data_IF_830325222691
#
_entry.id   IF_830325222691
#
_cell.length_a   1.000
_cell.length_b   1.000
_cell.length_c   1.000
_cell.angle_alpha   90.00
_cell.angle_beta   90.00
_cell.angle_gamma   90.00
#
_symmetry.space_group_name_H-M   'P 1'
#
loop_
_entity.id
_entity.type
_entity.pdbx_description
1 polymer ?
#
# COMPACT_ATOMS: atom_id res chain seq x y z
N UNK A 1 8.68 -74.72 12.89
CA UNK A 1 9.57 -74.64 12.40
C UNK A 1 10.38 -73.42 12.62
N UNK A 2 11.58 -73.15 12.45
CA UNK A 2 12.51 -72.41 12.98
C UNK A 2 12.44 -71.01 12.57
N UNK A 3 12.68 -69.86 13.68
CA UNK A 3 13.14 -68.38 13.45
C UNK A 3 14.76 -68.43 12.88
N UNK A 4 15.23 -67.76 12.32
CA UNK A 4 16.10 -67.03 11.85
C UNK A 4 16.45 -65.49 12.22
N UNK A 5 16.95 -64.92 13.11
CA UNK A 5 17.37 -63.50 12.97
C UNK A 5 18.54 -63.86 12.39
N UNK A 6 18.13 -62.56 11.53
CA UNK A 6 19.33 -61.48 10.94
C UNK A 6 19.95 -60.36 12.09
N UNK A 7 21.56 -61.06 12.33
CA UNK A 7 22.42 -59.70 13.53
C UNK A 7 22.96 -58.77 12.33
N UNK A 8 22.14 -57.54 12.47
CA UNK A 8 22.62 -56.30 11.69
C UNK A 8 24.36 -55.95 12.09
N UNK A 9 25.30 -56.32 11.26
CA UNK A 9 27.11 -55.59 11.49
C UNK A 9 27.12 -54.62 11.73
N UNK A 10 27.25 -53.80 12.73
CA UNK A 10 27.82 -52.23 12.88
C UNK A 10 29.31 -52.35 12.44
N UNK A 11 29.69 -51.73 10.91
CA UNK A 11 31.02 -51.04 10.32
C UNK A 11 31.37 -50.13 11.48
N UNK A 12 32.11 -50.39 12.42
CA UNK A 12 32.88 -49.00 12.85
C UNK A 12 33.56 -48.20 11.89
N UNK A 13 33.28 -47.54 11.86
CA UNK A 13 34.31 -46.14 10.84
C UNK A 13 35.79 -45.80 11.73
N UNK A 14 36.80 -46.08 10.73
CA UNK A 14 38.07 -46.44 11.24
C UNK A 14 38.52 -44.55 11.60
N UNK A 15 38.74 -44.52 12.74
CA UNK A 15 39.07 -43.46 13.01
C UNK A 15 40.33 -42.01 12.13
N UNK A 16 41.09 -43.00 11.44
CA UNK A 16 41.44 -42.17 10.67
C UNK A 16 40.61 -41.07 9.29
N UNK A 17 39.26 -41.91 9.18
CA UNK A 17 38.10 -41.15 8.66
C UNK A 17 38.24 -39.57 8.75
N UNK A 18 38.14 -39.55 10.36
CA UNK A 18 37.61 -38.17 11.22
C UNK A 18 38.96 -37.27 11.39
N UNK A 19 40.62 -37.86 11.06
CA UNK A 19 41.77 -37.23 10.68
C UNK A 19 41.51 -36.51 9.44
N UNK A 20 41.11 -36.93 8.46
CA UNK A 20 40.96 -36.02 7.29
C UNK A 20 39.66 -35.68 7.15
N UNK A 21 38.29 -35.89 7.02
CA UNK A 21 37.37 -35.96 7.19
C UNK A 21 36.93 -34.05 7.35
N UNK A 22 37.61 -33.70 8.72
CA UNK A 22 37.34 -32.69 9.40
C UNK A 22 37.97 -31.53 8.73
N UNK A 23 39.62 -31.84 8.29
CA UNK A 23 40.26 -30.73 7.82
C UNK A 23 39.90 -30.44 5.73
N UNK A 24 39.23 -31.31 5.70
CA UNK A 24 38.13 -31.20 4.44
C UNK A 24 36.91 -30.62 4.43
N UNK A 25 36.39 -30.78 5.81
CA UNK A 25 35.26 -29.90 5.64
C UNK A 25 34.95 -28.61 6.15
N UNK A 26 36.46 -28.25 6.93
CA UNK A 26 36.75 -27.20 7.30
C UNK A 26 37.12 -26.35 6.44
N UNK A 27 37.20 -26.65 4.96
CA UNK A 27 38.36 -26.23 3.99
C UNK A 27 36.95 -26.16 3.30
N UNK A 28 35.97 -26.81 3.21
CA UNK A 28 34.43 -26.47 2.32
C UNK A 28 34.14 -25.41 3.27
N UNK A 29 34.25 -25.44 4.21
CA UNK A 29 33.44 -24.05 4.90
C UNK A 29 33.94 -22.91 4.77
N UNK A 30 35.26 -23.23 4.67
CA UNK A 30 36.14 -21.88 4.42
C UNK A 30 35.87 -21.30 2.89
N UNK A 31 35.82 -22.13 1.87
CA UNK A 31 35.48 -21.74 0.44
C UNK A 31 33.80 -21.33 0.52
N UNK A 32 33.23 -21.95 1.86
CA UNK A 32 31.62 -21.19 1.86
C UNK A 32 31.63 -20.26 2.75
N UNK A 33 32.42 -19.78 3.70
CA UNK A 33 33.17 -18.36 3.87
C UNK A 33 33.72 -17.49 3.30
N UNK A 34 34.73 -17.61 2.32
CA UNK A 34 35.06 -16.95 1.17
C UNK A 34 34.37 -16.77 -0.40
N UNK A 35 33.25 -17.53 0.26
CA UNK A 35 32.01 -16.95 -0.83
C UNK A 35 30.68 -16.07 0.29
N UNK A 36 31.10 -15.91 1.27
CA UNK A 36 30.35 -15.02 2.33
C UNK A 36 31.43 -13.78 2.65
N UNK A 37 32.83 -13.47 1.91
CA UNK A 37 33.46 -12.10 1.54
C UNK A 37 32.99 -11.19 0.80
N UNK A 38 31.37 -10.96 0.94
CA UNK A 38 30.59 -9.89 0.82
C UNK A 38 29.34 -9.59 1.89
N UNK A 39 29.63 -10.04 3.01
CA UNK A 39 28.43 -9.79 4.37
C UNK A 39 28.48 -8.02 4.65
N UNK A 40 29.50 -7.32 4.03
CA UNK A 40 29.06 -6.07 4.31
C UNK A 40 29.32 -5.14 3.06
N UNK A 41 28.29 -5.31 2.27
CA UNK A 41 27.63 -4.67 0.69
C UNK A 41 26.10 -4.34 1.37
N UNK A 42 25.52 -3.13 2.27
CA UNK A 42 24.34 -2.73 1.98
C UNK A 42 23.62 -3.29 0.70
N UNK A 43 22.57 -4.29 0.92
CA UNK A 43 21.84 -4.42 -0.16
C UNK A 43 21.05 -3.08 -1.29
N UNK A 44 22.20 -3.95 -2.02
CA UNK A 44 22.36 -2.75 -3.20
C UNK A 44 20.34 -2.43 -4.21
N UNK A 45 20.28 -1.25 -3.75
CA UNK A 45 18.54 -0.93 -4.36
C UNK A 45 18.35 -1.58 -5.71
N UNK A 46 17.14 -1.51 -6.48
CA UNK A 46 16.84 -2.17 -7.41
C UNK A 46 17.86 -0.80 -8.62
N UNK A 47 18.52 -1.45 -9.71
CA UNK A 47 18.75 -0.43 -10.86
C UNK A 47 18.15 -0.88 -12.06
N UNK A 48 17.29 0.28 -12.79
CA UNK A 48 17.69 0.28 -14.23
C UNK A 48 17.94 1.25 -14.88
N UNK A 49 18.63 0.21 -15.93
CA UNK A 49 20.08 1.13 -16.59
C UNK A 49 19.88 2.08 -17.62
N UNK A 50 18.33 2.51 -17.96
CA UNK A 50 18.51 3.75 -18.81
C UNK A 50 17.33 5.06 -17.66
N UNK A 51 17.46 4.96 -16.59
CA UNK A 51 16.71 6.05 -16.02
C UNK A 51 17.26 7.27 -15.92
N UNK A 52 16.69 7.89 -17.06
CA UNK A 52 17.37 9.46 -17.08
C UNK A 52 16.53 10.41 -16.09
N UNK A 53 15.17 10.64 -15.91
CA UNK A 53 14.71 10.92 -14.60
C UNK A 53 15.65 10.33 -13.08
N UNK A 54 15.49 11.49 -12.40
CA UNK A 54 16.27 10.51 -10.84
C UNK A 54 15.18 11.32 -9.87
N UNK A 55 14.95 10.21 -8.95
CA UNK A 55 13.92 10.91 -7.79
C UNK A 55 14.78 10.83 -6.48
N UNK A 56 14.50 12.12 -5.22
CA UNK A 56 15.08 11.93 -3.97
C UNK A 56 14.22 11.79 -3.55
N UNK A 57 14.39 10.07 -2.57
CA UNK A 57 13.04 9.81 -1.38
C UNK A 57 13.73 9.45 -0.22
N UNK A 58 12.95 10.13 0.83
CA UNK A 58 13.09 10.29 2.10
C UNK A 58 12.10 8.68 2.81
N UNK A 59 13.29 7.76 2.61
CA UNK A 59 12.43 6.67 3.41
C UNK A 59 12.85 6.78 4.94
N UNK A 60 11.33 7.06 5.44
CA UNK A 60 10.91 7.58 6.51
C UNK A 60 11.25 6.57 7.79
N UNK A 61 11.11 5.03 7.26
CA UNK A 61 11.43 4.10 8.35
C UNK A 61 13.13 4.00 8.86
N UNK A 62 13.71 4.23 7.67
CA UNK A 62 15.25 4.41 8.02
C UNK A 62 16.01 5.69 8.17
N UNK A 63 15.16 6.44 7.58
CA UNK A 63 15.38 7.99 8.48
C UNK A 63 16.99 8.27 7.52
N UNK A 64 17.03 8.17 5.95
CA UNK A 64 17.65 8.27 5.31
C UNK A 64 17.48 8.72 3.90
N UNK A 65 18.21 9.57 2.94
CA UNK A 65 17.56 10.00 1.81
C UNK A 65 18.65 9.09 0.59
N UNK A 66 17.74 8.58 -0.07
CA UNK A 66 18.18 7.62 -1.24
C UNK A 66 17.37 8.77 -2.30
N UNK A 67 18.81 8.60 -3.39
CA UNK A 67 18.69 8.59 -4.64
C UNK A 67 18.88 7.86 -5.93
N UNK A 68 17.45 7.88 -6.55
CA UNK A 68 17.21 6.45 -8.15
C UNK A 68 16.33 7.09 -8.68
N UNK A 69 16.70 5.99 -10.06
CA UNK A 69 16.10 6.02 -11.32
C UNK A 69 14.22 6.35 -10.83
N UNK A 70 13.99 6.88 -11.63
CA UNK A 70 12.31 6.93 -11.28
C UNK A 70 11.62 5.21 -11.73
N UNK A 71 12.01 4.57 -12.70
CA UNK A 71 11.43 3.16 -13.10
C UNK A 71 12.10 2.65 -11.62
N UNK A 72 13.05 2.74 -11.34
CA UNK A 72 13.50 1.77 -10.09
C UNK A 72 12.59 2.52 -9.13
N UNK A 73 12.27 3.37 -8.77
CA UNK A 73 11.17 4.12 -7.71
C UNK A 73 10.23 3.42 -7.91
N UNK A 74 9.77 3.79 -9.10
CA UNK A 74 8.12 2.92 -9.60
C UNK A 74 8.07 1.39 -9.23
N UNK A 75 9.38 0.82 -9.68
CA UNK A 75 8.82 -0.61 -9.13
C UNK A 75 8.52 -0.46 -7.48
N UNK A 76 9.41 0.07 -6.64
CA UNK A 76 9.52 0.11 -5.35
C UNK A 76 7.63 0.54 -4.74
N UNK A 77 7.12 1.97 -5.42
CA UNK A 77 5.75 1.89 -5.35
C UNK A 77 5.00 0.69 -5.87
N UNK A 78 5.26 0.26 -6.67
CA UNK A 78 4.19 -0.63 -7.28
C UNK A 78 3.97 -2.00 -6.23
N UNK A 79 5.47 -2.90 -5.70
CA UNK A 79 5.48 -3.47 -4.92
C UNK A 79 5.03 -2.95 -3.34
N UNK A 80 5.13 -1.76 -3.23
CA UNK A 80 4.65 -1.89 -1.74
C UNK A 80 2.57 -1.33 -1.75
N UNK A 81 2.35 -0.98 -3.24
CA UNK A 81 1.28 -0.87 -3.29
C UNK A 81 -0.05 -1.63 -3.61
N UNK A 82 0.31 -2.59 -4.31
CA UNK A 82 -0.42 -3.90 -4.76
C UNK A 82 0.30 -5.13 -4.70
N UNK A 83 -0.69 -6.52 -4.38
CA UNK A 83 -0.42 -7.46 -4.42
C UNK A 83 0.24 -8.21 -5.49
N UNK A 84 1.44 -8.37 -5.31
CA UNK A 84 2.25 -9.17 -7.06
C UNK A 84 1.08 -9.95 -7.88
N UNK A 85 0.12 -10.74 -6.86
CA UNK A 85 -0.51 -11.97 -7.17
C UNK A 85 -1.75 -11.15 -8.31
N UNK A 86 -1.79 -9.77 -8.20
CA UNK A 86 -2.83 -9.17 -8.85
C UNK A 86 -2.87 -9.45 -10.53
N UNK A 87 -3.25 -9.35 -11.56
CA UNK A 87 -3.19 -9.56 -12.82
C UNK A 87 -2.38 -8.25 -13.32
N UNK A 88 -1.40 -8.60 -14.44
CA UNK A 88 -0.52 -7.89 -14.60
C UNK A 88 -0.73 -6.45 -15.70
N UNK A 89 -2.00 -6.28 -16.26
CA UNK A 89 -3.11 -4.91 -16.71
C UNK A 89 -3.29 -4.51 -15.63
N UNK A 90 -3.43 -4.57 -14.07
CA UNK A 90 -3.70 -4.08 -13.02
C UNK A 90 -2.29 -3.19 -12.02
N UNK A 91 -1.25 -4.23 -12.41
CA UNK A 91 0.55 -3.71 -12.27
C UNK A 91 0.71 -2.50 -12.91
N UNK A 92 0.40 -2.63 -14.29
CA UNK A 92 0.68 -1.53 -15.31
C UNK A 92 -0.28 -0.60 -14.86
N UNK A 93 -1.51 0.02 -14.73
CA UNK A 93 -2.30 0.92 -14.16
C UNK A 93 -1.39 1.45 -13.27
N UNK A 94 -1.31 0.91 -12.26
CA UNK A 94 -0.56 1.63 -11.23
C UNK A 94 0.41 1.99 -11.23
N UNK A 95 1.53 1.22 -11.80
CA UNK A 95 3.09 1.29 -12.29
C UNK A 95 2.86 3.30 -13.26
N UNK A 96 2.27 3.01 -14.36
CA UNK A 96 1.89 5.13 -14.92
C UNK A 96 1.00 5.82 -13.85
N UNK A 97 0.06 5.32 -12.67
CA UNK A 97 -0.15 6.50 -11.86
C UNK A 97 0.86 6.65 -10.97
N UNK A 98 1.58 5.68 -10.44
CA UNK A 98 2.81 5.95 -9.43
C UNK A 98 3.89 6.91 -10.63
N UNK A 99 4.17 6.59 -11.42
CA UNK A 99 5.24 7.43 -12.13
C UNK A 99 4.75 8.71 -12.51
N UNK A 100 2.94 9.09 -12.73
CA UNK A 100 2.81 10.23 -13.04
C UNK A 100 2.78 11.45 -11.67
N UNK A 101 2.28 10.19 -10.93
CA UNK A 101 2.54 10.73 -9.33
C UNK A 101 3.92 11.96 -9.02
N UNK A 102 4.67 11.02 -9.41
CA UNK A 102 6.06 10.73 -8.90
C UNK A 102 6.65 12.37 -9.63
N UNK A 103 6.20 11.73 -11.12
CA UNK A 103 6.82 13.14 -11.46
C UNK A 103 5.81 14.87 -11.56
N UNK A 104 4.55 14.60 -11.15
CA UNK A 104 3.95 15.83 -10.33
C UNK A 104 4.58 16.44 -9.22
N UNK A 105 5.12 15.30 -8.23
CA UNK A 105 5.78 15.88 -6.91
C UNK A 105 7.31 16.52 -7.44
N UNK A 106 7.84 15.99 -8.31
CA UNK A 106 9.43 16.49 -8.63
C UNK A 106 9.06 18.20 -9.76
N UNK A 107 7.36 18.23 -10.20
CA UNK A 107 7.48 19.65 -10.88
C UNK A 107 6.95 20.39 -9.35
N UNK A 108 6.26 20.23 -8.64
CA UNK A 108 5.58 20.92 -7.51
C UNK A 108 6.02 20.12 -6.08
N UNK A 109 6.71 20.74 -5.41
CA UNK A 109 7.52 20.24 -4.18
C UNK A 109 6.16 20.21 -3.06
N UNK A 110 6.43 19.12 -2.30
CA UNK A 110 5.60 19.02 -1.26
C UNK A 110 5.62 19.25 -0.25
N UNK A 111 4.99 20.72 0.50
CA UNK A 111 5.75 21.40 1.75
C UNK A 111 6.14 20.52 2.86
N UNK A 112 5.54 18.95 2.89
CA UNK A 112 4.87 18.41 4.03
C UNK A 112 6.26 17.39 3.96
N UNK A 113 6.82 16.97 2.64
CA UNK A 113 8.11 16.10 2.36
C UNK A 113 9.08 17.24 3.01
N UNK A 114 9.15 18.52 2.41
CA UNK A 114 10.08 19.41 2.69
C UNK A 114 9.93 19.82 3.95
N UNK A 115 9.41 19.69 4.87
CA UNK A 115 9.41 19.84 6.81
C UNK A 115 10.04 18.62 7.05
N UNK A 116 10.07 17.40 6.12
CA UNK A 116 11.09 16.41 6.54
C UNK A 116 12.03 16.15 6.39
N UNK A 117 12.67 16.63 5.18
CA UNK A 117 14.10 16.65 4.24
C UNK A 117 13.95 17.82 3.46
N UNK A 118 14.63 18.93 3.47
CA UNK A 118 14.82 19.93 2.14
C UNK A 118 14.85 19.23 0.79
N UNK A 119 16.25 18.56 1.16
CA UNK A 119 16.57 17.84 -0.44
C UNK A 119 15.47 16.92 -0.43
N UNK A 120 14.51 16.21 0.07
CA UNK A 120 13.63 15.06 -0.82
C UNK A 120 12.54 15.80 -1.65
N UNK A 121 12.41 14.56 -2.65
CA UNK A 121 11.16 15.37 -3.86
C UNK A 121 10.13 14.24 -3.11
N UNK A 122 9.82 13.23 -2.42
CA UNK A 122 8.93 12.35 -2.13
C UNK A 122 9.51 11.62 -0.78
N UNK A 123 8.25 11.24 0.01
CA UNK A 123 8.71 9.94 1.17
C UNK A 123 8.15 9.10 1.15
N UNK A 124 8.54 8.49 1.34
CA UNK A 124 7.99 6.54 1.39
C UNK A 124 6.95 5.99 2.44
N UNK A 125 6.53 7.53 3.29
CA UNK A 125 5.19 7.15 3.99
C UNK A 125 3.97 7.33 3.30
N UNK A 126 2.72 6.52 3.28
CA UNK A 126 1.90 6.84 2.42
C UNK A 126 0.53 8.04 2.67
N UNK A 127 1.37 8.33 3.71
CA UNK A 127 0.18 9.29 4.95
C UNK A 127 0.55 10.87 4.40
N UNK A 128 1.60 10.84 3.92
CA UNK A 128 2.93 12.13 3.08
C UNK A 128 2.23 11.81 1.25
N UNK A 129 3.05 10.64 1.11
CA UNK A 129 2.77 10.63 -0.66
C UNK A 129 2.07 9.55 -0.92
N UNK A 130 3.28 8.14 -1.84
CA UNK A 130 2.88 7.07 -1.95
C UNK A 130 3.66 6.06 -1.32
N UNK A 131 3.24 5.05 -0.70
CA UNK A 131 4.30 3.74 0.18
C UNK A 131 4.81 3.34 -0.98
N UNK A 132 6.22 3.22 -0.35
CA UNK A 132 7.57 2.45 -1.24
C UNK A 132 8.15 1.78 -0.16
N UNK A 133 8.89 0.40 -1.20
CA UNK A 133 9.74 -0.37 0.02
C UNK A 133 10.82 -0.70 -0.87
N UNK A 134 11.63 -0.86 -0.21
CA UNK A 134 13.08 -1.34 -0.72
C UNK A 134 13.44 -2.85 -1.10
N UNK A 135 14.47 -2.69 -1.81
CA UNK A 135 14.94 -4.42 -2.38
C UNK A 135 14.83 -5.41 -0.90
N UNK A 136 15.12 -5.05 0.24
CA UNK A 136 15.27 -5.64 1.42
C UNK A 136 13.68 -5.60 1.98
N UNK A 137 13.26 -5.16 1.87
CA UNK A 137 11.86 -5.09 2.58
C UNK A 137 10.65 -6.05 1.74
N UNK A 138 11.15 -6.23 0.26
CA UNK A 138 10.47 -6.74 -0.58
C UNK A 138 11.08 -8.18 -0.17
N UNK A 139 12.62 -8.94 -0.26
CA UNK A 139 12.59 -10.03 -0.10
C UNK A 139 11.65 -10.59 1.34
N UNK A 140 11.85 -9.80 2.18
CA UNK A 140 11.52 -9.71 3.57
C UNK A 140 9.83 -10.17 3.66
N UNK A 141 8.76 -9.26 2.76
CA UNK A 141 7.76 -9.28 2.44
C UNK A 141 7.13 -10.77 1.86
N UNK A 142 8.16 -10.94 0.47
CA UNK A 142 8.11 -12.08 -0.38
C UNK A 142 8.78 -14.05 -0.23
N UNK A 143 9.73 -13.37 0.57
CA UNK A 143 10.39 -14.99 1.26
C UNK A 143 11.36 -15.28 0.05
N UNK A 144 12.37 -15.84 0.09
CA UNK A 144 13.15 -16.69 -0.66
C UNK A 144 12.66 -17.25 -2.18
N UNK A 145 11.58 -17.70 -2.14
CA UNK A 145 10.72 -18.43 -2.71
C UNK A 145 10.06 -17.86 -4.07
N UNK A 146 9.22 -16.60 -3.42
CA UNK A 146 8.86 -15.87 -4.37
C UNK A 146 9.21 -14.38 -4.56
N UNK A 147 10.11 -13.73 -3.98
CA UNK A 147 10.31 -12.53 -4.58
C UNK A 147 11.65 -12.81 -6.09
N UNK A 148 11.91 -13.62 -6.40
CA UNK A 148 12.11 -13.42 -7.63
C UNK A 148 10.74 -13.20 -8.80
N UNK A 149 9.91 -14.07 -8.76
CA UNK A 149 8.78 -14.00 -9.57
C UNK A 149 8.17 -12.84 -9.50
N UNK A 150 8.19 -12.37 -8.27
CA UNK A 150 7.02 -11.16 -7.33
C UNK A 150 7.61 -10.04 -8.16
N UNK A 151 8.85 -9.86 -8.16
CA UNK A 151 9.76 -9.02 -8.84
C UNK A 151 10.03 -8.63 -10.35
N UNK A 152 10.07 -9.54 -10.92
CA UNK A 152 9.89 -9.68 -12.33
C UNK A 152 8.50 -9.55 -12.98
N UNK A 153 7.94 -10.02 -12.23
CA UNK A 153 6.46 -9.67 -12.99
C UNK A 153 6.36 -8.10 -12.80
N UNK A 154 6.81 -7.31 -11.37
CA UNK A 154 6.80 -5.94 -11.38
C UNK A 154 7.07 -5.04 -12.46
N UNK A 155 8.67 -5.42 -12.14
CA UNK A 155 9.53 -4.85 -13.19
C UNK A 155 8.94 -5.19 -15.24
N UNK A 156 7.70 -5.83 -15.23
CA UNK A 156 7.91 -6.71 -16.48
C UNK A 156 6.39 -5.15 -16.44
N UNK A 157 5.66 -4.85 -15.71
CA UNK A 157 4.80 -3.82 -15.73
C UNK A 157 5.49 -2.58 -15.69
N UNK A 158 6.20 -2.31 -15.22
CA UNK A 158 7.04 -0.65 -15.08
C UNK A 158 7.37 -0.74 -16.43
N UNK A 159 8.20 -1.84 -17.18
CA UNK A 159 9.18 -1.91 -18.05
C UNK A 159 8.19 -1.92 -19.33
N UNK A 160 6.94 -2.47 -19.63
CA UNK A 160 5.91 -2.39 -20.88
C UNK A 160 5.21 -1.31 -20.45
N UNK A 161 5.42 -0.55 -19.38
CA UNK A 161 4.71 0.94 -19.42
C UNK A 161 5.53 2.20 -19.19
N UNK A 162 7.22 1.71 -19.33
CA UNK A 162 8.09 2.68 -19.05
C UNK A 162 7.63 4.16 -19.71
N UNK A 163 7.76 4.96 -19.37
CA UNK A 163 8.03 6.84 -19.51
C UNK A 163 6.22 6.72 -19.93
N UNK A 164 5.59 6.45 -19.38
CA UNK A 164 3.70 6.41 -19.39
C UNK A 164 3.48 6.98 -18.57
N UNK A 165 2.48 8.28 -18.83
CA UNK A 165 1.93 9.18 -17.90
C UNK A 165 0.25 9.99 -18.21
N UNK A 166 -0.44 9.86 -17.23
CA UNK A 166 -1.46 10.56 -17.11
C UNK A 166 -1.20 11.90 -17.39
N UNK A 167 -2.36 12.20 -18.31
CA UNK A 167 -2.46 13.56 -19.02
C UNK A 167 -3.95 14.14 -19.14
N UNK A 168 -4.11 15.33 -18.81
CA UNK A 168 -5.51 16.23 -18.55
C UNK A 168 -4.80 17.63 -19.09
N UNK A 169 -5.63 18.24 -20.07
CA UNK A 169 -5.58 19.20 -20.84
C UNK A 169 -3.61 19.60 -20.84
N UNK A 170 -2.90 18.79 -21.18
CA UNK A 170 -1.31 18.72 -21.46
C UNK A 170 -0.47 19.29 -20.52
N UNK A 171 -1.15 19.01 -19.22
CA UNK A 171 -0.83 18.75 -17.73
C UNK A 171 -0.96 17.50 -17.37
N UNK A 172 0.11 16.88 -15.83
CA UNK A 172 -0.05 15.59 -15.82
C UNK A 172 -0.90 15.82 -14.72
N UNK A 173 -1.77 15.39 -14.07
CA UNK A 173 -2.62 14.70 -13.41
C UNK A 173 -2.55 14.68 -11.94
N UNK A 174 -3.24 14.61 -10.81
CA UNK A 174 -2.84 14.27 -9.71
C UNK A 174 -3.51 12.60 -9.11
N UNK A 175 -2.89 11.56 -9.69
CA UNK A 175 -3.47 10.36 -10.04
C UNK A 175 -3.67 9.64 -8.75
N UNK A 176 -4.66 10.12 -8.02
CA UNK A 176 -5.12 9.75 -6.40
C UNK A 176 -5.51 8.58 -6.87
N UNK A 177 -5.45 6.96 -5.62
CA UNK A 177 -5.68 5.56 -5.82
C UNK A 177 -5.82 5.41 -4.65
N UNK A 178 -6.33 4.16 -4.26
CA UNK A 178 -6.70 3.85 -2.96
C UNK A 178 -7.28 2.26 -2.98
N UNK A 179 -6.99 1.39 -1.63
CA UNK A 179 -7.00 0.19 -1.84
C UNK A 179 -8.08 -0.51 -2.20
N UNK A 180 -9.54 -0.03 -1.69
CA UNK A 180 -11.00 -0.55 -1.98
C UNK A 180 -11.80 0.57 -1.43
N UNK A 181 -12.61 0.59 -2.93
CA UNK A 181 -14.15 2.19 -2.55
C UNK A 181 -15.20 1.49 -1.85
N UNK A 182 -15.03 0.05 -1.55
CA UNK A 182 -16.18 -0.56 -0.29
C UNK A 182 -17.27 -0.75 -1.23
N UNK A 183 -17.08 -1.52 -2.06
CA UNK A 183 -17.96 -2.40 -3.32
C UNK A 183 -19.06 -1.71 -4.21
N UNK A 184 -18.72 -0.27 -3.44
CA UNK A 184 -19.79 0.45 -4.67
C UNK A 184 -19.29 1.45 -5.93
N UNK A 185 -18.85 2.83 -5.64
CA UNK A 185 -18.46 4.11 -6.30
C UNK A 185 -17.31 4.41 -5.89
N UNK A 186 -16.23 4.75 -6.60
CA UNK A 186 -15.24 6.15 -5.99
C UNK A 186 -15.80 7.38 -5.75
N UNK A 187 -15.87 8.33 -5.03
CA UNK A 187 -15.86 9.42 -4.55
C UNK A 187 -15.36 10.72 -5.89
N UNK A 188 -16.26 11.45 -6.26
CA UNK A 188 -15.70 12.63 -6.20
C UNK A 188 -14.91 13.29 -5.55
N UNK A 189 -13.84 13.55 -5.85
CA UNK A 189 -13.05 14.93 -5.05
C UNK A 189 -13.24 15.82 -4.24
N UNK A 190 -14.53 16.57 -4.79
CA UNK A 190 -15.10 17.18 -4.06
C UNK A 190 -15.49 17.16 -2.93
N UNK A 191 -16.33 15.75 -2.91
CA UNK A 191 -17.08 15.03 -1.77
C UNK A 191 -15.99 15.00 -0.82
N UNK A 192 -14.83 14.88 -0.69
CA UNK A 192 -13.63 14.35 0.07
C UNK A 192 -12.54 15.63 0.57
N UNK A 193 -12.42 16.40 -0.38
CA UNK A 193 -11.55 17.52 -0.34
C UNK A 193 -12.60 18.64 -0.95
N UNK A 194 -12.33 19.72 -0.53
CA UNK A 194 -12.64 21.53 -1.15
C UNK A 194 -12.73 21.41 -2.55
N UNK A 195 -11.99 21.03 -3.48
CA UNK A 195 -12.17 21.38 -5.07
C UNK A 195 -12.22 20.01 -5.69
N UNK A 196 -13.04 20.43 -7.08
CA UNK A 196 -14.03 19.22 -7.65
C UNK A 196 -12.49 19.05 -8.77
N UNK A 197 -12.12 18.48 -8.33
CA UNK A 197 -11.67 18.15 -10.40
C UNK A 197 -11.99 17.04 -11.04
N UNK A 198 -11.67 17.59 -12.22
CA UNK A 198 -12.31 17.20 -13.27
C UNK A 198 -12.41 16.01 -14.06
N UNK A 199 -10.75 15.17 -13.68
CA UNK A 199 -10.39 13.94 -13.80
C UNK A 199 -10.58 13.03 -12.42
N UNK A 200 -11.38 13.63 -11.72
CA UNK A 200 -11.33 12.73 -10.38
C UNK A 200 -12.80 12.84 -9.87
N UNK A 201 -13.77 11.85 -11.12
CA UNK A 201 -15.02 12.03 -10.63
C UNK A 201 -15.40 10.74 -10.05
N UNK A 202 -16.72 10.16 -9.48
CA UNK A 202 -16.77 9.19 -9.25
C UNK A 202 -17.40 7.96 -10.18
N UNK A 203 -16.83 7.09 -10.32
CA UNK A 203 -17.57 5.93 -11.20
C UNK A 203 -17.63 4.77 -10.43
N UNK A 204 -18.41 4.35 -11.02
CA UNK A 204 -19.10 2.45 -10.42
C UNK A 204 -17.37 1.85 -10.61
N UNK A 205 -17.46 0.94 -9.99
CA UNK A 205 -16.31 -0.20 -9.71
C UNK A 205 -17.42 -1.28 -9.40
N UNK A 206 -16.64 -2.10 -10.53
CA UNK A 206 -17.44 -3.54 -11.06
C UNK A 206 -16.32 -4.65 -10.63
N UNK A 207 -17.09 -5.78 -10.38
CA UNK A 207 -16.70 -7.06 -10.13
C UNK A 207 -16.76 -7.30 -8.97
N UNK A 208 -16.46 -6.79 -8.02
CA UNK A 208 -16.59 -6.84 -6.47
C UNK A 208 -17.40 -6.44 -5.06
N UNK A 209 -18.14 -7.94 -5.01
CA UNK A 209 -18.31 -7.94 -3.27
C UNK A 209 -16.88 -7.67 -2.85
N UNK A 210 -16.68 -6.77 -1.82
CA UNK A 210 -15.73 -5.65 -1.33
C UNK A 210 -14.73 -6.69 -0.98
N UNK A 211 -13.46 -6.82 -1.23
CA UNK A 211 -12.49 -8.03 -0.26
C UNK A 211 -11.89 -7.69 0.66
N UNK A 212 -12.05 -6.20 1.31
CA UNK A 212 -12.15 -5.65 2.46
C UNK A 212 -13.67 -5.30 3.53
N UNK A 213 -14.41 -6.66 2.98
CA UNK A 213 -15.43 -6.40 4.00
C UNK A 213 -15.46 -6.79 4.85
N UNK A 214 -15.70 -5.19 5.72
CA UNK A 214 -16.11 -4.95 6.86
C UNK A 214 -15.16 -5.27 7.95
N UNK A 215 -14.12 -4.30 8.45
CA UNK A 215 -13.29 -4.06 9.79
C UNK A 215 -14.19 -3.53 10.61
N UNK A 216 -14.06 -4.23 12.08
CA UNK A 216 -14.85 -3.89 12.95
C UNK A 216 -13.79 -3.57 14.08
N UNK A 217 -13.55 -2.25 14.52
CA UNK A 217 -13.02 -2.15 15.40
C UNK A 217 -13.44 -1.22 16.72
N UNK A 218 -13.55 -1.47 17.95
CA UNK A 218 -13.90 -1.50 19.46
C UNK A 218 -13.51 -0.01 19.81
N UNK A 219 -14.13 0.72 20.46
CA UNK A 219 -13.01 1.89 21.44
C UNK A 219 -13.97 2.15 22.66
N UNK A 220 -13.40 2.06 24.06
CA UNK A 220 -14.09 2.24 25.07
C UNK A 220 -14.78 3.56 25.19
N UNK A 221 -15.54 3.94 26.24
CA UNK A 221 -15.72 4.87 26.56
C UNK A 221 -14.73 6.19 26.55
N UNK A 222 -13.65 5.71 27.54
CA UNK A 222 -11.99 6.48 27.55
C UNK A 222 -11.41 6.41 26.57
N UNK A 223 -10.94 5.36 25.38
CA UNK A 223 -10.67 5.75 24.39
C UNK A 223 -11.20 6.47 23.71
N UNK A 224 -12.28 6.80 23.55
CA UNK A 224 -12.88 7.70 22.85
C UNK A 224 -12.49 9.38 23.87
N UNK A 225 -12.99 8.99 24.93
CA UNK A 225 -12.62 10.60 25.72
C UNK A 225 -11.30 10.85 25.48
N UNK A 226 -10.20 10.44 25.47
CA UNK A 226 -8.77 10.36 24.92
C UNK A 226 -8.50 10.57 23.68
N UNK A 227 -8.80 10.47 22.64
CA UNK A 227 -8.24 9.83 21.65
C UNK A 227 -9.12 11.11 20.65
N UNK A 228 -10.49 11.73 21.26
CA UNK A 228 -11.46 12.59 20.22
C UNK A 228 -12.13 13.87 21.29
N UNK A 229 -10.78 13.68 22.47
CA UNK A 229 -11.77 14.65 23.35
C UNK A 229 -13.18 14.94 23.81
N UNK A 230 -13.57 13.71 23.89
CA UNK A 230 -15.09 13.70 24.42
C UNK A 230 -15.30 13.86 25.69
N UNK A 231 -16.57 13.44 26.06
CA UNK A 231 -16.73 13.07 27.82
C UNK A 231 -17.77 12.31 27.74
N UNK A 232 -17.69 10.73 26.75
CA UNK A 232 -18.97 9.94 27.17
C UNK A 232 -18.73 9.02 28.25
N UNK A 233 -17.79 9.14 28.95
CA UNK A 233 -17.89 8.26 30.33
C UNK A 233 -18.58 9.41 31.81
N UNK A 234 -18.78 10.66 30.85
CA UNK A 234 -20.20 11.08 32.19
C UNK A 234 -21.32 10.86 31.86
N UNK A 235 -22.19 10.75 30.85
CA UNK A 235 -22.90 10.32 30.23
C UNK A 235 -23.71 9.30 30.96
N UNK A 236 -24.89 9.66 31.18
CA UNK A 236 -25.92 8.20 31.83
C UNK A 236 -25.63 7.43 31.09
N UNK A 237 -25.75 6.17 31.93
CA UNK A 237 -25.79 4.57 31.10
C UNK A 237 -26.95 4.23 30.22
N UNK A 238 -28.08 5.21 30.55
CA UNK A 238 -29.46 5.59 29.42
C UNK A 238 -29.25 5.79 28.24
N UNK A 239 -28.40 6.64 28.62
CA UNK A 239 -27.89 7.56 26.86
C UNK A 239 -27.10 6.60 26.33
N UNK A 240 -26.18 5.91 26.79
CA UNK A 240 -25.46 5.00 26.47
C UNK A 240 -26.00 4.00 25.46
N UNK A 241 -26.66 3.62 25.76
CA UNK A 241 -27.64 3.13 25.15
C UNK A 241 -28.45 2.77 23.88
N UNK A 242 -28.62 4.73 23.56
CA UNK A 242 -29.32 5.32 22.89
C UNK A 242 -28.00 5.82 21.57
N UNK A 243 -28.12 5.19 20.33
CA UNK A 243 -27.00 5.23 19.32
C UNK A 243 -26.93 6.71 19.04
N UNK A 244 -28.39 7.33 19.19
CA UNK A 244 -27.96 8.97 18.60
C UNK A 244 -28.35 9.69 19.82
N UNK A 245 -27.42 9.48 21.43
CA UNK A 245 -27.32 9.90 22.36
C UNK A 245 -25.83 9.95 22.07
N UNK A 246 -25.27 9.33 21.60
CA UNK A 246 -23.58 8.91 21.64
C UNK A 246 -22.94 9.50 20.08
N UNK A 247 -24.10 9.03 19.14
CA UNK A 247 -23.28 9.81 18.04
C UNK A 247 -24.37 9.99 16.91
N UNK A 248 -24.14 10.98 15.97
CA UNK A 248 -24.89 10.89 14.99
C UNK A 248 -24.34 11.19 13.61
N UNK A 249 -24.64 10.61 12.33
CA UNK A 249 -23.93 11.12 11.21
C UNK A 249 -24.98 12.08 10.71
N UNK A 250 -24.35 13.46 10.25
CA UNK A 250 -24.91 14.78 10.16
C UNK A 250 -25.01 14.73 8.92
N UNK A 251 -23.50 14.13 7.84
CA UNK A 251 -23.62 14.19 6.52
C UNK A 251 -23.11 12.98 5.97
N UNK A 252 -23.65 12.47 4.81
CA UNK A 252 -22.88 11.44 3.97
C UNK A 252 -22.47 12.00 2.13
N UNK A 253 -21.60 11.58 2.04
CA UNK A 253 -21.47 11.71 0.44
C UNK A 253 -22.51 10.79 -0.46
N UNK A 254 -22.51 11.12 -1.88
CA UNK A 254 -23.29 10.62 -2.11
C UNK A 254 -23.11 8.85 -2.44
N UNK A 255 -21.81 8.35 -2.49
CA UNK A 255 -21.56 7.24 -2.43
C UNK A 255 -21.72 6.48 -0.94
N UNK A 256 -21.93 7.45 0.42
CA UNK A 256 -22.44 6.91 1.41
C UNK A 256 -21.28 6.63 2.53
N UNK A 257 -20.30 7.41 2.10
CA UNK A 257 -19.08 7.96 2.60
C UNK A 257 -19.41 9.17 4.18
N UNK A 258 -18.96 9.07 5.41
CA UNK A 258 -19.64 10.03 6.43
C UNK A 258 -18.49 11.08 6.13
N UNK A 259 -19.27 12.19 5.61
CA UNK A 259 -18.27 13.58 5.75
C UNK A 259 -18.81 14.15 6.92
N UNK A 260 -20.04 14.17 7.83
CA UNK A 260 -19.64 14.77 9.07
C UNK A 260 -20.39 13.79 9.91
N UNK A 261 -20.08 13.90 11.55
CA UNK A 261 -20.34 13.21 12.38
C UNK A 261 -20.38 13.64 13.90
N UNK A 262 -21.28 13.93 14.87
CA UNK A 262 -21.47 14.36 16.01
C UNK A 262 -21.05 12.86 17.02
N UNK A 263 -19.95 13.28 17.78
CA UNK A 263 -19.47 12.32 18.55
C UNK A 263 -19.71 12.72 19.99
N UNK A 264 -20.21 12.25 20.73
CA UNK A 264 -20.46 12.75 22.86
C UNK A 264 -20.56 14.52 22.75
N UNK A 265 -21.44 15.11 21.74
CA UNK A 265 -22.07 16.61 21.25
C UNK A 265 -20.65 16.99 20.60
N UNK A 266 -19.69 16.81 20.47
CA UNK A 266 -18.85 17.30 19.35
C UNK A 266 -18.66 17.15 17.96
N UNK A 267 -18.71 17.77 16.70
CA UNK A 267 -18.22 17.63 15.52
C UNK A 267 -17.31 16.97 14.90
N UNK A 268 -17.20 15.96 14.21
CA UNK A 268 -15.88 15.67 12.95
C UNK A 268 -16.23 15.85 11.73
N UNK A 269 -15.58 15.96 10.61
CA UNK A 269 -15.13 15.42 9.44
C UNK A 269 -14.87 14.08 9.64
N UNK A 270 -15.48 13.19 8.60
CA UNK A 270 -15.06 11.62 8.90
C UNK A 270 -13.58 11.49 8.23
N UNK A 271 -12.65 12.13 8.05
CA UNK A 271 -11.84 12.53 7.55
C UNK A 271 -11.11 12.11 8.75
N UNK A 272 -11.41 13.38 9.72
CA UNK A 272 -10.41 13.29 11.09
C UNK A 272 -10.49 12.14 11.94
N UNK A 273 -12.11 11.53 11.68
CA UNK A 273 -12.07 10.41 12.92
C UNK A 273 -11.54 9.09 12.58
N UNK A 274 -11.62 8.91 11.12
CA UNK A 274 -10.72 8.04 10.57
C UNK A 274 -9.24 8.08 10.43
N UNK A 275 -8.57 9.37 10.46
CA UNK A 275 -7.15 9.63 10.91
C UNK A 275 -6.80 9.26 12.48
N UNK A 276 -7.75 9.83 13.24
CA UNK A 276 -7.41 9.86 14.87
C UNK A 276 -7.97 8.84 15.52
N UNK A 277 -8.62 7.66 14.74
CA UNK A 277 -9.04 6.18 15.39
C UNK A 277 -8.45 5.02 14.69
N UNK A 278 -7.47 5.36 13.30
CA UNK A 278 -6.82 4.48 12.37
C UNK A 278 -7.83 3.90 11.82
N UNK A 279 -9.21 4.35 11.27
CA UNK A 279 -10.15 3.90 10.70
C UNK A 279 -9.47 3.48 9.31
N UNK A 280 -10.23 2.43 8.90
CA UNK A 280 -9.60 2.05 7.15
C UNK A 280 -10.17 2.88 6.47
N UNK A 281 -11.39 3.60 6.29
CA UNK A 281 -12.09 4.33 5.71
C UNK A 281 -13.30 5.69 6.08
N UNK A 282 -13.32 6.33 5.62
CA UNK A 282 -15.26 7.57 5.93
C UNK A 282 -16.15 5.95 5.61
N UNK A 283 -16.21 5.23 5.00
CA UNK A 283 -17.06 4.66 4.64
C UNK A 283 -17.38 3.71 6.30
N UNK A 284 -18.14 4.05 7.39
CA UNK A 284 -18.33 3.41 8.35
C UNK A 284 -19.77 3.71 9.10
N UNK A 285 -20.81 2.76 9.79
CA UNK A 285 -21.35 2.77 10.41
C UNK A 285 -20.52 3.06 11.94
N UNK A 286 -21.33 3.64 13.53
CA UNK A 286 -21.43 3.35 14.45
C UNK A 286 -22.49 2.21 14.83
N UNK A 287 -21.98 1.78 16.54
CA UNK A 287 -22.83 1.04 17.26
C UNK A 287 -22.73 1.60 18.33
N UNK A 288 -23.58 1.88 19.31
CA UNK A 288 -23.52 2.47 20.51
C UNK A 288 -23.24 0.75 21.77
N UNK A 289 -22.63 1.00 22.57
CA UNK A 289 -22.76 -0.54 23.36
C UNK A 289 -22.26 -0.29 24.71
N UNK A 290 -22.67 -0.93 25.85
CA UNK A 290 -22.48 -0.25 27.45
C UNK A 290 -21.18 0.09 27.63
N UNK A 291 -20.45 0.01 27.06
CA UNK A 291 -18.64 0.15 27.32
C UNK A 291 -18.20 0.89 26.61
N UNK A 292 -18.71 1.05 25.01
CA UNK A 292 -17.84 1.67 24.02
C UNK A 292 -18.67 2.16 22.85
N UNK A 293 -17.74 2.18 22.01
CA UNK A 293 -18.69 2.58 20.22
C UNK A 293 -17.77 1.77 19.56
N UNK A 294 -18.15 1.16 18.49
CA UNK A 294 -18.33 0.10 17.87
C UNK A 294 -18.32 0.71 16.40
N UNK A 295 -17.20 1.06 15.38
CA UNK A 295 -16.91 1.31 13.85
C UNK A 295 -17.10 -0.38 13.08
N UNK A 296 -18.15 0.16 12.39
CA UNK A 296 -17.34 -1.16 11.26
C UNK A 296 -17.63 -0.64 9.58
N UNK A 297 -16.25 -0.72 9.29
CA UNK A 297 -16.09 0.16 8.46
C UNK A 297 -15.75 -0.72 7.31
N UNK A 298 -16.54 -0.13 5.79
CA UNK A 298 -15.99 -1.53 4.72
C UNK A 298 -15.56 -0.16 3.68
N UNK A 299 -14.45 -0.96 3.01
CA UNK A 299 -13.35 -0.39 1.88
C UNK A 299 -12.32 -0.01 2.86
N UNK A 300 -11.05 0.66 1.96
CA UNK A 300 -10.03 0.93 2.74
C UNK A 300 -9.33 2.21 1.67
N UNK A 301 -9.10 3.22 2.85
CA UNK A 301 -8.40 4.42 1.51
C UNK A 301 -9.57 5.61 1.44
N UNK A 302 -8.94 6.82 0.67
CA UNK A 302 -9.68 7.72 0.94
C UNK A 302 -11.40 7.74 -0.37
N UNK A 303 -10.97 6.67 -1.07
CA UNK A 303 -11.88 5.97 -2.21
C UNK A 303 -11.74 7.15 -3.29
N UNK A 304 -10.99 8.33 -3.60
CA UNK A 304 -10.86 9.16 -4.78
C UNK A 304 -10.07 8.61 -5.83
N UNK A 305 -10.65 8.93 -7.08
CA UNK A 305 -9.40 7.76 -8.58
C UNK A 305 -9.79 6.49 -8.70
N UNK A 306 -8.61 5.86 -8.66
CA UNK A 306 -8.60 4.60 -9.24
C UNK A 306 -8.57 3.42 -7.59
N UNK A 307 -9.39 2.41 -7.65
CA UNK A 307 -9.68 1.43 -6.84
C UNK A 307 -8.85 0.41 -7.07
N UNK A 308 -7.59 -0.21 -6.25
CA UNK A 308 -6.82 -1.11 -6.78
C UNK A 308 -7.44 -2.20 -6.81
N UNK A 309 -8.44 -2.75 -6.29
CA UNK A 309 -9.16 -4.20 -6.01
C UNK A 309 -10.01 -3.78 -7.61
N UNK A 310 -10.54 -2.75 -7.75
CA UNK A 310 -11.23 -2.76 -8.93
C UNK A 310 -10.56 -2.66 -10.14
N UNK A 311 -9.29 -2.30 -10.64
CA UNK A 311 -8.46 -2.29 -11.21
C UNK A 311 -8.80 -3.82 -11.17
N UNK A 312 -7.92 -4.28 -9.93
CA UNK A 312 -7.41 -6.33 -10.72
C UNK A 312 -9.07 -6.84 -11.14
N UNK A 313 -10.43 -6.40 -10.70
CA UNK A 313 -11.17 -6.69 -11.52
C UNK A 313 -11.60 -6.19 -12.83
N UNK A 314 -11.27 -5.37 -13.31
CA UNK A 314 -11.20 -5.07 -14.30
C UNK A 314 -10.39 -5.66 -15.37
N UNK A 315 -9.02 -6.03 -14.61
CA UNK A 315 -7.69 -6.99 -15.69
C UNK A 315 -8.15 -8.33 -15.69
N UNK A 316 -8.98 -8.93 -14.43
CA UNK A 316 -9.70 -9.94 -14.59
C UNK A 316 -10.45 -10.50 -15.55
N UNK A 317 -11.30 -9.54 -15.93
CA UNK A 317 -12.42 -9.49 -16.62
C UNK A 317 -11.67 -9.15 -18.02
N UNK A 318 -10.45 -8.82 -18.04
CA UNK A 318 -10.16 -8.73 -20.04
C UNK A 318 -9.58 -7.43 -20.11
N UNK A 319 -9.78 -6.44 -19.23
CA UNK A 319 -9.40 -4.88 -19.70
C UNK A 319 -7.84 -4.88 -19.49
N UNK A 320 -7.58 -3.96 -20.45
CA UNK A 320 -5.94 -3.57 -20.38
C UNK A 320 -5.63 -2.46 -19.82
N UNK A 321 -4.98 -2.05 -19.45
CA UNK A 321 -4.35 -1.05 -18.15
C UNK A 321 -4.44 0.44 -18.50
N UNK A 322 -4.86 0.20 -20.22
CA UNK A 322 -5.55 1.62 -20.73
C UNK A 322 -7.06 2.19 -20.51
N UNK A 323 -7.89 1.26 -20.94
CA UNK A 323 -9.25 0.65 -20.26
C UNK A 323 -9.57 1.46 -18.64
N UNK A 324 -8.39 0.25 -17.85
CA UNK A 324 -8.49 0.91 -16.47
C UNK A 324 -8.42 2.13 -16.41
N UNK A 325 -7.10 2.82 -16.58
CA UNK A 325 -6.74 3.82 -16.55
C UNK A 325 -7.85 5.18 -16.56
N UNK A 326 -8.21 5.06 -18.33
CA UNK A 326 -9.66 5.92 -18.77
C UNK A 326 -10.89 5.57 -17.80
N UNK A 327 -10.88 5.01 -17.47
CA UNK A 327 -12.20 4.48 -16.52
C UNK A 327 -12.28 5.13 -15.31
N UNK A 328 -11.25 5.25 -14.32
CA UNK A 328 -11.01 5.68 -12.96
C UNK A 328 -10.72 7.33 -13.03
N UNK A 329 -9.80 7.86 -14.18
CA UNK A 329 -9.67 9.21 -14.86
C UNK A 329 -10.42 9.65 -15.49
N UNK A 330 -10.75 10.46 -15.42
CA UNK A 330 -12.14 11.33 -16.81
C UNK A 330 -11.56 12.31 -17.47
N UNK A 331 -11.88 11.54 -18.96
CA UNK A 331 -10.97 12.23 -19.97
C UNK A 331 -9.48 12.31 -20.22
N UNK A 332 -9.04 11.50 -19.24
CA UNK A 332 -7.68 11.32 -19.15
C UNK A 332 -6.90 11.40 -20.74
N UNK A 333 -5.83 11.23 -21.15
CA UNK A 333 -4.71 10.73 -22.22
C UNK A 333 -3.79 10.24 -21.97
N UNK A 334 -3.49 9.07 -22.36
CA UNK A 334 -1.70 8.47 -21.76
C UNK A 334 -1.07 9.20 -22.62
N UNK A 335 -0.35 9.99 -22.09
CA UNK A 335 1.38 10.75 -22.78
C UNK A 335 2.35 9.83 -22.51
N UNK A 336 3.36 10.00 -23.46
CA UNK A 336 4.63 9.43 -23.21
C UNK A 336 5.51 10.54 -22.59
N UNK A 337 6.76 10.10 -21.92
CA UNK A 337 7.64 11.12 -21.38
C UNK A 337 9.10 11.24 -22.80
N UNK A 338 8.77 12.27 -22.84
CA UNK A 338 10.35 12.23 -24.22
C UNK A 338 11.38 13.53 -23.13
N UNK A 339 12.34 12.13 -23.39
CA UNK A 339 13.74 12.90 -22.96
C UNK A 339 14.54 13.68 -23.75
N UNK A 340 14.02 15.01 -24.16
CA UNK A 340 15.50 15.81 -25.31
C UNK A 340 17.05 15.63 -24.43
#
# INVERSE_FOLDING_TARGET
MSLRFIKKRQRKIPIWFWVLAVPLFLFLLNLIFDGWGSFWGGEKEIKIKEDLVRVKVWEQDKGQLLDMGLESYVVGVVAAEMPASFALEALKAQAVAARTYALQRLQVADPRVKALHPDADISSDPTVNQAWISTEEMKKRWGKWNYDENLEKIRKAVEETKGQVLIYHSQLIDPLYHASCGGKKTENSGEVWQFNVPYLQGVPCTGHQDRHHSTTQFFTLEACDELLGTNLKALPASKLLSAQAVFQITEKSSTGRVKKITIGGKEFSGAQLRAQLNLPSTRFICKSEKKGVQFITNGYGHGVGMCQYGAADMAAAGKDYKEILRHYYTGVQIGHLQVE
#
